data_IF_329668892039
#
_entry.id   IF_329668892039
#
_cell.length_a   1.000
_cell.length_b   1.000
_cell.length_c   1.000
_cell.angle_alpha   90.00
_cell.angle_beta   90.00
_cell.angle_gamma   90.00
#
_symmetry.space_group_name_H-M   'P 1'
#
loop_
_entity.id
_entity.type
_entity.pdbx_description
1 polymer ?
#
# COMPACT_ATOMS: atom_id res chain seq x y z
N UNK A 1 -12.55 24.95 -29.96
CA UNK A 1 -11.45 24.38 -29.27
C UNK A 1 -11.48 23.06 -29.46
N UNK A 2 -10.44 22.49 -30.02
CA UNK A 2 -10.38 21.16 -30.11
C UNK A 2 -9.49 20.54 -28.78
N UNK A 3 -10.10 20.50 -28.01
CA UNK A 3 -9.87 20.07 -26.42
C UNK A 3 -9.15 18.72 -26.76
N UNK A 4 -7.74 18.83 -26.66
CA UNK A 4 -6.87 17.68 -26.85
C UNK A 4 -7.24 16.56 -25.53
N UNK A 5 -8.37 15.66 -25.78
CA UNK A 5 -8.46 14.75 -24.75
C UNK A 5 -6.86 14.64 -24.23
N UNK A 6 -7.21 14.40 -22.81
CA UNK A 6 -6.02 13.85 -21.64
C UNK A 6 -5.90 12.43 -22.04
N UNK A 7 -4.73 12.17 -22.38
CA UNK A 7 -4.48 10.60 -22.43
C UNK A 7 -4.06 10.13 -21.06
N UNK A 8 -4.30 9.20 -20.76
CA UNK A 8 -4.09 8.54 -19.08
C UNK A 8 -3.19 6.97 -19.43
N UNK A 9 -2.78 6.78 -18.30
CA UNK A 9 -1.61 5.42 -18.04
C UNK A 9 -1.81 4.48 -17.26
N UNK A 10 -1.49 3.56 -17.00
CA UNK A 10 -1.43 2.21 -16.10
C UNK A 10 -0.74 1.63 -16.20
N UNK A 11 0.20 1.64 -15.03
CA UNK A 11 1.32 0.68 -15.05
C UNK A 11 0.75 -0.47 -13.88
N UNK A 12 0.47 -1.59 -14.23
CA UNK A 12 0.02 -3.25 -14.40
C UNK A 12 1.55 -3.89 -14.23
N UNK A 13 1.57 -4.13 -12.46
CA UNK A 13 2.55 -5.20 -12.45
C UNK A 13 2.24 -6.43 -12.30
N UNK A 14 3.15 -7.25 -13.18
CA UNK A 14 2.17 -8.64 -12.68
C UNK A 14 2.75 -9.52 -11.25
N UNK A 15 1.46 -10.41 -10.75
CA UNK A 15 1.69 -10.95 -9.57
C UNK A 15 0.39 -10.57 -8.77
N UNK A 16 -0.12 -11.96 -8.51
CA UNK A 16 -1.12 -12.29 -7.91
C UNK A 16 -2.67 -11.63 -7.64
N UNK A 17 -3.31 -12.74 -8.78
CA UNK A 17 -4.64 -12.26 -8.59
C UNK A 17 -5.67 -11.25 -9.27
N UNK A 18 -4.68 -10.55 -10.05
CA UNK A 18 -5.01 -9.72 -11.31
C UNK A 18 -5.59 -9.88 -12.22
N UNK A 19 -6.54 -10.38 -13.06
CA UNK A 19 -6.78 -10.28 -14.29
C UNK A 19 -5.55 -9.23 -15.69
N UNK A 20 -5.13 -10.23 -16.49
CA UNK A 20 -4.20 -10.06 -17.53
C UNK A 20 -4.81 -9.10 -18.26
N UNK A 21 -4.92 -7.91 -18.30
CA UNK A 21 -5.12 -6.91 -19.16
C UNK A 21 -4.78 -7.01 -21.10
N UNK A 22 -5.61 -6.62 -21.77
CA UNK A 22 -5.81 -6.61 -23.08
C UNK A 22 -5.84 -5.70 -23.99
N UNK A 23 -5.45 -5.24 -24.77
CA UNK A 23 -6.00 -4.03 -25.82
C UNK A 23 -7.42 -4.66 -26.48
N UNK A 24 -7.99 -3.24 -26.42
CA UNK A 24 -9.74 -3.80 -26.38
C UNK A 24 -10.36 -3.98 -25.44
N UNK A 25 -10.00 -4.34 -23.94
CA UNK A 25 -10.89 -4.56 -23.15
C UNK A 25 -11.41 -3.38 -22.65
N UNK A 26 -13.01 -3.37 -22.04
CA UNK A 26 -13.69 -2.49 -21.54
C UNK A 26 -13.64 -2.95 -20.22
N UNK A 27 -13.20 -2.14 -19.33
CA UNK A 27 -13.21 -2.81 -17.92
C UNK A 27 -13.64 -1.77 -16.99
N UNK A 28 -14.24 -2.03 -15.44
CA UNK A 28 -14.93 -0.83 -14.44
C UNK A 28 -14.32 -1.06 -13.14
N UNK A 29 -14.06 -0.14 -12.54
CA UNK A 29 -13.71 -0.16 -11.47
C UNK A 29 -14.69 -0.62 -10.49
N UNK A 30 -14.52 -1.66 -9.48
CA UNK A 30 -15.68 -2.61 -8.82
C UNK A 30 -15.99 -1.67 -7.53
N UNK A 31 -17.20 -1.13 -7.25
CA UNK A 31 -17.42 -0.61 -5.75
C UNK A 31 -17.90 -1.72 -4.76
N UNK A 32 -17.26 -2.86 -5.00
CA UNK A 32 -17.97 -3.75 -4.05
C UNK A 32 -16.51 -4.89 -3.72
N UNK A 33 -15.57 -4.87 -4.94
CA UNK A 33 -14.68 -5.48 -4.29
C UNK A 33 -13.06 -4.40 -3.96
N UNK A 34 -12.34 -4.62 -2.99
CA UNK A 34 -11.38 -3.87 -3.14
C UNK A 34 -10.24 -3.74 -4.23
N UNK A 35 -9.58 -2.79 -4.06
CA UNK A 35 -8.62 -2.59 -5.28
C UNK A 35 -7.24 -3.54 -4.47
N UNK A 36 -6.02 -4.31 -5.50
CA UNK A 36 -4.96 -4.86 -4.75
C UNK A 36 -4.55 -3.90 -3.55
N UNK A 37 -4.38 -2.83 -3.65
CA UNK A 37 -3.35 -2.34 -2.33
C UNK A 37 -3.91 -2.19 -1.26
N UNK A 38 -5.48 -2.13 -1.55
CA UNK A 38 -6.04 -2.10 0.11
C UNK A 38 -6.28 -3.58 0.54
N UNK A 39 -6.33 -4.81 -0.53
CA UNK A 39 -6.65 -6.00 -0.41
C UNK A 39 -5.38 -6.61 0.09
N UNK A 40 -4.64 -5.94 -0.17
CA UNK A 40 -2.95 -6.26 0.41
C UNK A 40 -2.91 -5.61 1.92
N UNK A 41 -3.65 -4.18 1.99
CA UNK A 41 -3.39 -4.18 3.43
C UNK A 41 -4.17 -4.85 4.62
N UNK A 42 -5.24 -5.39 4.28
CA UNK A 42 -6.14 -6.51 4.61
C UNK A 42 -5.65 -7.26 5.05
N UNK A 43 -4.93 -8.31 4.02
CA UNK A 43 -4.25 -9.30 4.26
C UNK A 43 -3.10 -8.99 4.98
N UNK A 44 -2.56 -8.53 4.90
CA UNK A 44 -0.86 -8.10 5.68
C UNK A 44 -1.17 -7.28 7.15
N UNK A 45 -2.49 -7.06 8.09
CA UNK A 45 -2.83 -6.87 9.22
C UNK A 45 -3.07 -7.81 10.01
N UNK A 46 -3.08 -9.27 9.46
CA UNK A 46 -3.97 -10.40 9.94
C UNK A 46 -2.48 -11.22 9.71
N UNK A 47 -1.27 -10.44 10.45
CA UNK A 47 -0.18 -11.42 10.81
C UNK A 47 -0.27 -13.11 11.73
N UNK A 48 0.33 -13.83 11.03
CA UNK A 48 0.16 -15.05 11.72
C UNK A 48 1.67 -15.64 11.87
N UNK A 49 1.86 -16.67 12.34
CA UNK A 49 3.57 -17.29 12.43
C UNK A 49 2.89 -18.56 12.88
N UNK A 50 3.44 -19.69 12.06
CA UNK A 50 3.96 -21.02 12.50
C UNK A 50 4.85 -21.13 14.00
N UNK A 51 4.42 -21.41 15.14
CA UNK A 51 5.23 -22.23 16.46
C UNK A 51 4.48 -23.66 16.52
N UNK A 52 5.30 -24.07 16.82
CA UNK A 52 4.66 -25.72 17.05
C UNK A 52 3.85 -26.70 16.10
N UNK A 53 3.78 -25.96 14.93
CA UNK A 53 2.67 -26.71 13.87
C UNK A 53 1.33 -25.89 14.56
N UNK A 54 1.62 -25.17 14.61
CA UNK A 54 -0.17 -24.16 15.16
C UNK A 54 0.17 -22.49 14.81
N UNK A 55 -0.70 -22.64 13.77
CA UNK A 55 -0.82 -20.59 13.49
C UNK A 55 -1.17 -19.89 14.59
N UNK A 56 -0.33 -19.02 15.22
CA UNK A 56 -0.94 -18.01 16.20
C UNK A 56 -0.70 -16.78 15.32
N UNK A 57 -1.63 -16.27 15.93
CA UNK A 57 -1.58 -14.67 15.61
C UNK A 57 -0.58 -14.13 16.35
N UNK A 58 0.32 -12.73 15.58
CA UNK A 58 1.32 -12.22 15.75
C UNK A 58 1.59 -11.87 17.42
N UNK A 59 0.79 -10.80 18.15
CA UNK A 59 0.40 -10.44 18.98
C UNK A 59 0.51 -11.91 20.52
N UNK A 60 -0.22 -12.59 20.17
CA UNK A 60 -0.34 -13.96 20.69
C UNK A 60 1.03 -14.47 20.88
N UNK A 61 1.58 -14.53 19.87
CA UNK A 61 3.34 -14.89 19.83
C UNK A 61 3.62 -14.17 20.66
N UNK A 62 4.27 -13.10 20.28
CA UNK A 62 4.94 -11.89 20.98
C UNK A 62 5.01 -12.07 22.50
N UNK A 63 3.45 -12.32 23.41
CA UNK A 63 3.33 -12.60 24.64
C UNK A 63 3.98 -13.83 24.87
N UNK A 64 3.75 -14.86 24.19
CA UNK A 64 4.54 -15.78 24.78
C UNK A 64 6.03 -16.44 24.90
N UNK A 65 6.54 -15.54 24.02
CA UNK A 65 8.06 -15.22 24.11
C UNK A 65 8.37 -14.80 25.29
N UNK A 66 7.63 -13.13 25.22
CA UNK A 66 8.12 -12.10 26.86
C UNK A 66 7.64 -12.99 27.95
N UNK A 67 7.23 -13.94 28.12
CA UNK A 67 6.50 -14.84 29.36
C UNK A 67 7.70 -15.75 29.47
N UNK A 68 8.29 -16.75 28.29
CA UNK A 68 8.99 -17.64 28.30
C UNK A 68 10.15 -17.10 28.69
N UNK A 69 10.53 -15.70 28.45
CA UNK A 69 11.83 -15.32 29.18
C UNK A 69 11.91 -14.54 30.55
N UNK A 70 10.49 -14.10 30.77
CA UNK A 70 10.21 -13.47 32.42
C UNK A 70 10.79 -14.63 32.97
N UNK A 71 10.00 -16.14 32.55
CA UNK A 71 10.53 -17.24 33.24
C UNK A 71 11.50 -17.78 33.05
N UNK A 72 12.35 -17.64 32.71
CA UNK A 72 13.82 -18.09 32.54
C UNK A 72 14.45 -17.01 33.29
N UNK A 73 14.95 -15.92 33.36
CA UNK A 73 15.45 -14.85 34.50
C UNK A 73 15.34 -15.05 35.51
N UNK A 74 14.01 -15.53 36.24
CA UNK A 74 13.69 -15.39 37.45
C UNK A 74 14.95 -17.12 37.94
N UNK A 75 15.21 -18.08 37.26
CA UNK A 75 15.82 -19.35 37.45
C UNK A 75 17.43 -19.03 36.92
N UNK A 76 17.59 -18.34 36.52
CA UNK A 76 19.26 -17.83 35.96
C UNK A 76 19.88 -17.27 37.11
N UNK A 77 20.03 -17.62 38.53
CA UNK A 77 20.73 -17.05 39.61
C UNK A 77 22.10 -18.09 39.53
N UNK A 78 22.80 -18.21 38.49
CA UNK A 78 23.79 -19.19 38.20
C UNK A 78 24.96 -18.19 37.71
N UNK A 79 26.02 -18.71 38.01
CA UNK A 79 27.24 -17.86 37.86
C UNK A 79 28.34 -18.34 36.64
N UNK A 80 27.37 -18.64 35.33
CA UNK A 80 27.72 -19.53 34.17
C UNK A 80 27.83 -18.55 33.55
N UNK A 81 28.85 -17.93 33.07
CA UNK A 81 29.09 -17.08 32.01
C UNK A 81 29.16 -17.50 30.76
N UNK A 82 29.22 -18.26 30.27
CA UNK A 82 29.50 -19.01 29.18
C UNK A 82 28.37 -19.19 28.45
N UNK A 83 27.28 -20.32 29.18
CA UNK A 83 26.01 -20.46 29.19
C UNK A 83 24.90 -19.24 29.35
N UNK A 84 25.14 -18.46 29.79
CA UNK A 84 25.04 -16.91 29.60
C UNK A 84 25.01 -16.23 28.48
N UNK A 85 26.44 -16.00 27.73
CA UNK A 85 26.53 -15.94 27.01
C UNK A 85 25.90 -16.56 25.18
N UNK A 86 25.52 -17.28 25.23
CA UNK A 86 24.91 -18.04 24.29
C UNK A 86 23.47 -18.14 24.04
N UNK A 87 23.19 -17.81 25.33
CA UNK A 87 21.34 -17.84 25.89
C UNK A 87 21.03 -16.43 25.06
N UNK A 88 22.22 -15.59 25.20
CA UNK A 88 22.03 -14.07 25.41
C UNK A 88 22.05 -13.88 23.72
N UNK A 89 22.76 -14.53 22.93
CA UNK A 89 22.91 -14.72 21.54
C UNK A 89 21.79 -15.25 20.31
N UNK A 90 21.07 -16.44 21.31
CA UNK A 90 20.32 -16.48 20.44
C UNK A 90 18.90 -15.98 20.97
N UNK A 91 18.71 -15.71 22.07
CA UNK A 91 17.55 -14.63 22.63
C UNK A 91 17.87 -13.24 21.45
N UNK A 92 18.68 -12.70 21.18
CA UNK A 92 19.25 -11.53 20.66
C UNK A 92 18.39 -12.12 19.14
N UNK A 93 18.52 -12.93 18.37
CA UNK A 93 18.40 -13.38 16.91
C UNK A 93 16.51 -13.39 16.85
N UNK A 94 15.97 -14.34 18.10
CA UNK A 94 14.38 -14.29 18.34
C UNK A 94 14.09 -13.12 18.36
N UNK A 95 14.38 -11.55 19.30
CA UNK A 95 13.95 -11.13 19.82
C UNK A 95 13.85 -10.18 18.38
N UNK A 96 15.18 -9.95 17.36
CA UNK A 96 15.21 -9.08 15.83
C UNK A 96 14.12 -9.48 15.45
N UNK A 97 14.16 -10.85 15.03
CA UNK A 97 13.07 -11.30 13.98
C UNK A 97 11.68 -10.78 14.32
N UNK A 98 11.01 -11.25 16.19
CA UNK A 98 9.69 -10.51 16.89
C UNK A 98 10.04 -9.18 16.29
N UNK A 99 10.65 -8.16 16.24
CA UNK A 99 10.62 -7.05 16.28
C UNK A 99 10.29 -6.18 15.26
N UNK A 100 10.99 -6.89 13.97
CA UNK A 100 10.96 -7.07 12.79
C UNK A 100 9.41 -7.14 12.42
N UNK A 101 8.85 -8.21 12.66
CA UNK A 101 7.66 -8.77 12.56
C UNK A 101 6.87 -7.55 12.92
N UNK A 102 6.46 -7.60 14.00
CA UNK A 102 5.56 -6.40 14.70
C UNK A 102 5.66 -5.17 14.35
N UNK A 103 6.79 -4.77 13.93
CA UNK A 103 7.09 -3.19 13.25
C UNK A 103 6.53 -3.60 12.24
N UNK A 104 6.38 -4.35 11.14
CA UNK A 104 6.17 -4.73 10.18
C UNK A 104 4.54 -4.54 10.19
N UNK A 105 4.32 -5.66 11.04
CA UNK A 105 2.51 -5.60 11.17
C UNK A 105 2.25 -4.13 11.40
N UNK A 106 2.48 -3.91 12.89
CA UNK A 106 2.32 -2.12 13.00
C UNK A 106 2.02 -1.20 12.42
N UNK A 107 3.26 -1.07 10.77
CA UNK A 107 2.99 -0.13 10.15
C UNK A 107 1.74 -0.45 9.44
N UNK A 108 1.42 -1.74 8.60
CA UNK A 108 0.38 -2.41 7.61
C UNK A 108 -0.80 -1.91 8.97
N UNK A 109 -1.06 -2.03 10.01
CA UNK A 109 -2.15 -1.24 10.54
C UNK A 109 -2.23 0.07 10.54
N UNK A 110 -1.24 0.89 10.32
CA UNK A 110 -0.88 2.61 10.57
C UNK A 110 -1.85 2.76 9.18
N UNK A 111 -1.17 2.17 7.93
CA UNK A 111 -2.09 2.33 6.60
C UNK A 111 -3.17 2.12 6.58
N UNK A 112 -3.27 1.19 6.68
CA UNK A 112 -4.96 0.62 6.69
C UNK A 112 -5.55 1.86 7.74
N UNK A 113 -5.55 2.32 9.05
CA UNK A 113 -6.21 3.23 9.75
C UNK A 113 -6.09 4.59 8.91
N UNK A 114 -5.20 5.34 8.47
CA UNK A 114 -4.91 6.09 7.40
C UNK A 114 -5.76 6.11 5.87
N UNK A 115 -5.79 5.05 5.33
CA UNK A 115 -7.03 4.59 4.25
C UNK A 115 -8.55 4.64 4.73
N UNK A 116 -8.21 4.44 6.07
CA UNK A 116 -9.83 4.70 6.55
C UNK A 116 -10.21 5.99 7.01
N UNK A 117 -9.36 6.65 7.42
CA UNK A 117 -9.58 8.31 8.06
C UNK A 117 -9.56 8.95 6.78
N UNK A 118 -8.85 8.42 5.40
CA UNK A 118 -9.07 9.29 4.30
C UNK A 118 -9.92 8.97 3.54
N UNK A 119 -10.73 7.91 3.90
CA UNK A 119 -12.09 7.45 2.90
C UNK A 119 -12.97 8.16 3.60
N UNK A 120 -12.99 8.64 4.84
CA UNK A 120 -14.13 9.12 5.55
C UNK A 120 -14.26 10.42 5.65
N UNK A 121 -13.27 10.93 5.09
CA UNK A 121 -13.26 12.52 4.72
C UNK A 121 -13.52 12.72 3.39
N UNK A 122 -13.01 11.74 2.63
CA UNK A 122 -13.64 11.84 1.07
C UNK A 122 -14.79 12.10 0.95
N UNK A 123 -15.50 10.60 1.96
CA UNK A 123 -17.59 10.84 1.64
C UNK A 123 -17.68 12.36 2.34
N UNK A 124 -17.34 12.88 3.48
CA UNK A 124 -17.33 14.39 3.72
C UNK A 124 -17.21 15.27 2.90
N UNK A 125 -16.39 15.23 2.25
CA UNK A 125 -16.14 16.43 0.81
C UNK A 125 -16.85 16.39 -0.43
N UNK A 126 -16.81 15.22 -0.93
CA UNK A 126 -17.53 14.71 -2.12
C UNK A 126 -17.28 13.05 -2.28
N UNK A 127 -18.74 12.60 -2.54
CA UNK A 127 -18.64 10.94 -2.30
C UNK A 127 -18.48 11.19 -3.62
N UNK A 128 -18.43 11.52 -4.87
CA UNK A 128 -18.02 11.38 -6.36
C UNK A 128 -16.70 11.56 -6.61
N UNK A 129 -15.67 11.62 -5.52
CA UNK A 129 -13.96 11.92 -5.50
C UNK A 129 -14.05 9.66 -5.83
N UNK A 130 -13.09 9.63 -6.17
CA UNK A 130 -12.65 8.33 -6.55
C UNK A 130 -12.46 7.53 -4.96
N UNK A 131 -12.60 6.43 -5.00
CA UNK A 131 -12.05 5.95 -3.39
C UNK A 131 -10.44 5.51 -3.51
N UNK A 132 -9.79 5.40 -2.76
CA UNK A 132 -8.71 5.10 -2.67
C UNK A 132 -8.76 3.54 -2.13
N UNK A 133 -9.98 2.86 -1.72
CA UNK A 133 -10.11 1.71 -1.91
C UNK A 133 -10.18 0.96 -2.83
N UNK A 134 -10.87 1.23 -3.99
CA UNK A 134 -11.93 0.70 -5.49
C UNK A 134 -11.06 1.54 -6.56
N UNK A 135 -10.39 2.65 -6.24
CA UNK A 135 -9.61 3.53 -7.63
C UNK A 135 -8.91 2.03 -8.56
N UNK A 136 -8.48 2.58 -9.93
CA UNK A 136 -7.03 2.43 -10.05
C UNK A 136 -6.66 3.54 -10.13
N UNK A 137 -5.08 2.99 -9.88
CA UNK A 137 -3.98 4.43 -10.07
C UNK A 137 -3.30 4.89 -11.79
N UNK A 138 -3.65 5.63 -12.12
CA UNK A 138 -3.13 6.40 -13.22
C UNK A 138 -2.20 7.46 -13.54
N UNK A 139 -1.71 7.88 -14.33
CA UNK A 139 -0.80 8.51 -14.58
C UNK A 139 -0.89 8.80 -15.80
N UNK A 140 0.16 10.77 -16.01
CA UNK A 140 -0.15 11.14 -17.19
C UNK A 140 1.10 10.45 -17.98
N UNK A 141 1.26 11.37 -19.58
CA UNK A 141 2.53 11.13 -20.01
C UNK A 141 3.68 11.69 -19.01
N UNK A 142 3.64 12.72 -18.51
CA UNK A 142 4.05 13.34 -18.12
C UNK A 142 5.55 12.53 -16.82
N UNK A 143 4.39 12.10 -15.63
CA UNK A 143 4.62 11.48 -14.72
C UNK A 143 5.31 9.88 -15.22
N UNK A 144 4.94 9.02 -16.37
CA UNK A 144 4.98 7.83 -16.06
C UNK A 144 6.64 7.33 -16.20
N UNK A 145 7.34 7.78 -16.68
CA UNK A 145 8.67 7.73 -16.36
C UNK A 145 8.97 7.70 -14.94
N UNK A 146 8.79 8.42 -14.35
CA UNK A 146 9.05 8.64 -12.92
C UNK A 146 8.13 7.20 -12.06
N UNK A 147 7.22 6.84 -12.56
CA UNK A 147 6.01 5.89 -11.92
C UNK A 147 6.77 4.49 -12.42
N UNK A 148 7.64 3.99 -13.60
CA UNK A 148 7.91 3.34 -14.19
C UNK A 148 9.28 2.80 -13.22
N UNK A 149 9.92 4.42 -12.91
CA UNK A 149 11.62 3.92 -12.68
C UNK A 149 10.80 3.47 -10.51
N UNK A 150 10.22 3.77 -10.01
CA UNK A 150 9.92 3.43 -8.69
C UNK A 150 9.53 2.27 -8.80
N UNK A 151 8.94 1.46 -10.26
CA UNK A 151 8.67 -0.11 -10.08
C UNK A 151 9.94 -0.96 -10.62
N UNK A 152 11.01 -0.21 -10.69
CA UNK A 152 12.00 -1.15 -11.58
C UNK A 152 13.02 -2.31 -11.12
N UNK A 153 12.31 -2.82 -9.92
CA UNK A 153 12.60 -3.88 -8.90
C UNK A 153 11.40 -5.00 -9.95
N UNK A 154 9.99 -4.52 -10.18
CA UNK A 154 9.66 -5.48 -10.64
C UNK A 154 9.93 -6.01 -11.89
N UNK A 155 9.73 -7.70 -11.49
CA UNK A 155 9.96 -8.82 -12.32
C UNK A 155 9.65 -8.72 -13.76
N UNK A 156 8.18 -8.43 -13.15
CA UNK A 156 7.42 -8.16 -14.57
C UNK A 156 5.97 -6.97 -14.74
N UNK A 157 5.95 -6.02 -15.63
CA UNK A 157 5.56 -4.75 -15.90
C UNK A 157 5.15 -4.46 -16.56
N UNK A 158 3.66 -4.38 -17.14
CA UNK A 158 3.53 -3.54 -18.64
C UNK A 158 2.09 -2.35 -18.51
N UNK A 159 2.55 -1.45 -19.48
CA UNK A 159 2.10 -0.31 -19.39
C UNK A 159 0.48 -0.03 -20.70
N UNK A 160 -0.54 0.27 -19.77
CA UNK A 160 -1.82 0.46 -20.63
C UNK A 160 -2.01 1.98 -20.75
N UNK A 161 -2.24 2.38 -22.18
CA UNK A 161 -3.00 3.48 -22.30
C UNK A 161 -4.34 3.74 -22.10
N UNK A 162 -5.30 4.20 -21.69
CA UNK A 162 -6.79 4.42 -21.49
C UNK A 162 -7.08 4.95 -21.66
N UNK A 163 -8.20 4.78 -22.27
CA UNK A 163 -9.86 5.76 -22.60
C UNK A 163 -10.38 5.50 -21.76
N UNK A 164 -11.21 6.65 -20.78
CA UNK A 164 -11.91 6.61 -19.56
C UNK A 164 -12.88 7.14 -20.42
N UNK A 165 -14.61 6.54 -19.91
CA UNK A 165 -15.54 6.98 -20.33
C UNK A 165 -16.12 8.45 -19.62
N UNK A 166 -15.19 9.19 -18.80
CA UNK A 166 -15.83 10.30 -18.14
C UNK A 166 -14.28 10.58 -17.48
N UNK A 167 -13.89 11.90 -17.62
CA UNK A 167 -13.12 12.11 -16.43
C UNK A 167 -13.08 13.60 -15.33
N UNK A 168 -14.56 12.91 -14.95
CA UNK A 168 -15.63 13.81 -13.92
C UNK A 168 -14.89 12.66 -12.62
N UNK A 169 -14.82 11.64 -12.80
CA UNK A 169 -14.29 10.84 -11.36
C UNK A 169 -12.54 10.57 -11.54
N UNK A 170 -11.58 11.41 -12.04
CA UNK A 170 -10.57 11.66 -11.73
C UNK A 170 -9.89 12.36 -10.66
N UNK A 171 -9.53 12.08 -9.24
CA UNK A 171 -9.15 12.72 -8.95
C UNK A 171 -7.08 12.91 -8.88
N UNK A 172 -6.81 14.49 -9.20
CA UNK A 172 -5.31 14.45 -8.61
C UNK A 172 -5.17 15.15 -7.70
N UNK A 173 -3.99 14.04 -6.88
CA UNK A 173 -3.82 13.75 -5.31
C UNK A 173 -2.08 14.62 -5.46
N UNK A 174 -2.16 14.51 -4.49
CA UNK A 174 -0.19 15.26 -3.83
C UNK A 174 0.06 13.92 -2.71
N UNK A 175 0.88 13.26 -3.45
CA UNK A 175 0.88 11.73 -2.50
C UNK A 175 2.10 12.20 -1.69
N UNK A 176 2.48 13.00 -0.80
CA UNK A 176 3.32 13.52 -0.13
C UNK A 176 3.05 13.69 1.26
N UNK A 177 1.27 13.81 1.15
CA UNK A 177 -0.21 14.24 2.04
C UNK A 177 -0.30 12.87 2.63
N UNK A 178 -0.06 11.73 1.78
CA UNK A 178 -0.29 10.77 2.42
C UNK A 178 1.01 9.33 2.56
N UNK A 179 1.65 10.31 3.03
CA UNK A 179 2.90 8.79 4.15
C UNK A 179 2.37 8.81 5.13
N UNK A 180 3.01 7.09 5.47
CA UNK A 180 2.50 6.53 6.65
C UNK A 180 3.58 7.24 7.30
N UNK A 181 3.18 7.98 9.07
CA UNK A 181 3.77 7.74 9.89
C UNK A 181 3.14 7.80 11.64
N UNK A 182 3.42 7.78 12.68
CA UNK A 182 2.92 7.78 13.68
C UNK A 182 1.95 9.13 14.05
N UNK A 183 1.43 9.46 13.01
CA UNK A 183 0.63 11.24 13.12
C UNK A 183 -1.03 10.47 14.30
N UNK A 184 -1.29 11.17 15.04
CA UNK A 184 -2.62 11.13 15.65
C UNK A 184 -3.62 11.44 14.49
N UNK A 185 -4.82 10.69 14.84
CA UNK A 185 -6.41 11.05 14.05
C UNK A 185 -6.43 12.21 13.57
N UNK A 186 -6.28 12.99 14.35
CA UNK A 186 -5.90 14.46 13.99
C UNK A 186 -5.45 15.23 12.82
N UNK A 187 -4.47 14.93 12.89
CA UNK A 187 -3.34 14.65 11.84
C UNK A 187 -3.65 14.40 10.92
N UNK A 188 -4.15 12.93 10.42
CA UNK A 188 -4.28 12.48 9.71
C UNK A 188 -5.67 13.19 8.85
N UNK A 189 -6.66 13.18 9.43
CA UNK A 189 -7.55 14.40 9.10
C UNK A 189 -7.59 15.32 8.17
N UNK A 190 -6.64 16.25 8.99
CA UNK A 190 -6.05 17.45 8.57
C UNK A 190 -5.73 17.00 7.14
N UNK A 191 -4.40 15.53 7.16
CA UNK A 191 -4.00 15.89 5.66
C UNK A 191 -4.64 14.92 4.45
N UNK A 192 -5.92 14.12 5.63
CA UNK A 192 -6.89 13.98 4.24
C UNK A 192 -7.45 15.03 3.92
N UNK A 193 -8.27 15.97 4.33
CA UNK A 193 -8.52 17.18 3.75
C UNK A 193 -7.70 17.95 2.74
N UNK A 194 -6.97 18.23 3.03
CA UNK A 194 -5.81 18.52 1.77
C UNK A 194 -5.46 18.06 0.86
N UNK A 195 -5.38 16.46 0.95
CA UNK A 195 -5.56 15.86 0.15
C UNK A 195 -6.76 15.65 -1.00
N UNK A 196 -7.76 15.38 -0.16
CA UNK A 196 -8.92 15.85 -1.33
C UNK A 196 -9.44 16.98 -1.76
N UNK A 197 -9.10 18.23 -1.52
CA UNK A 197 -9.44 19.08 -1.80
C UNK A 197 -8.39 19.44 -2.77
N UNK A 198 -7.67 19.23 -3.06
CA UNK A 198 -6.34 18.89 -4.39
C UNK A 198 -5.42 20.10 -4.26
N UNK A 199 -4.79 19.96 -2.69
CA UNK A 199 -3.88 20.87 -2.39
C UNK A 199 -2.55 20.76 -2.55
N UNK A 200 -2.24 21.79 -3.85
CA UNK A 200 -0.32 20.59 -4.21
C UNK A 200 0.39 21.96 -3.81
N UNK A 201 0.89 21.72 -2.98
CA UNK A 201 2.13 22.54 -2.25
C UNK A 201 3.30 22.43 -2.69
N UNK A 202 3.99 21.37 -2.71
CA UNK A 202 5.03 20.89 -3.77
C UNK A 202 5.10 19.39 -4.63
N UNK A 203 5.04 19.50 -6.30
CA UNK A 203 4.86 18.93 -7.05
C UNK A 203 5.77 17.46 -7.03
N UNK A 204 6.57 17.32 -6.60
CA UNK A 204 7.41 15.95 -6.08
C UNK A 204 6.31 14.97 -6.29
N UNK A 205 5.10 14.64 -6.16
CA UNK A 205 4.85 13.51 -6.00
C UNK A 205 3.12 13.50 -6.33
N UNK A 206 2.82 13.83 -7.54
CA UNK A 206 1.73 13.78 -8.23
C UNK A 206 0.99 12.71 -8.21
N UNK A 207 0.15 12.00 -7.80
CA UNK A 207 -0.68 10.68 -7.81
C UNK A 207 -1.97 11.42 -8.62
N UNK A 208 -2.87 10.17 -9.71
CA UNK A 208 -3.97 10.52 -10.00
C UNK A 208 -4.68 8.53 -9.68
N UNK A 209 -6.08 9.20 -9.41
CA UNK A 209 -7.06 7.98 -9.64
C UNK A 209 -8.28 7.98 -10.06
N UNK A 210 -8.77 7.18 -10.49
CA UNK A 210 -10.17 7.22 -11.37
C UNK A 210 -10.97 6.02 -10.81
N UNK A 211 -11.74 6.10 -10.54
CA UNK A 211 -13.08 5.55 -10.86
C UNK A 211 -13.95 5.49 -11.83
N UNK A 212 -14.67 4.73 -12.56
CA UNK A 212 -15.50 4.27 -13.80
C UNK A 212 -15.18 3.51 -14.43
N UNK A 213 -15.18 2.87 -16.06
CA UNK A 213 -15.51 2.64 -17.20
C UNK A 213 -14.24 2.91 -18.01
N UNK A 214 -13.68 1.90 -18.32
CA UNK A 214 -11.76 2.56 -19.15
C UNK A 214 -12.06 1.29 -20.15
N UNK A 215 -11.32 1.97 -21.28
CA UNK A 215 -10.95 0.93 -22.40
C UNK A 215 -9.28 0.82 -22.53
N UNK A 216 -9.03 -0.45 -22.70
CA UNK A 216 -7.15 -0.72 -22.89
C UNK A 216 -7.36 -0.27 -24.70
N UNK A 217 -6.57 0.91 -24.69
CA UNK A 217 -6.57 1.38 -25.97
C UNK A 217 -4.69 0.76 -26.90
N UNK A 218 -4.57 0.82 -26.07
CA UNK A 218 -2.81 0.46 -26.24
C UNK A 218 -2.00 -0.48 -25.17
N UNK A 219 -0.45 -1.21 -24.95
CA UNK A 219 -0.61 -1.81 -24.66
C UNK A 219 1.16 -1.84 -25.15
N UNK A 220 1.91 -2.06 -23.97
CA UNK A 220 3.43 -1.19 -24.05
C UNK A 220 4.32 -2.40 -23.04
N UNK A 221 5.09 -2.89 -23.32
CA UNK A 221 5.99 -3.63 -22.42
C UNK A 221 7.66 -2.72 -21.87
N UNK A 222 7.48 -1.57 -22.33
CA UNK A 222 8.56 -0.75 -21.92
C UNK A 222 8.43 1.00 -22.01
N UNK A 223 8.64 1.65 -21.08
CA UNK A 223 8.49 3.27 -21.18
C UNK A 223 9.32 3.70 -22.49
N UNK A 224 9.97 2.98 -23.40
CA UNK A 224 10.60 3.13 -24.65
C UNK A 224 9.79 2.99 -26.00
N UNK A 225 8.63 2.56 -25.54
CA UNK A 225 7.58 2.39 -26.68
C UNK A 225 6.84 3.61 -26.77
N UNK A 226 6.70 4.67 -25.80
CA UNK A 226 6.16 5.70 -25.24
C UNK A 226 6.29 6.75 -25.03
N UNK A 227 7.78 7.04 -25.13
CA UNK A 227 8.75 8.17 -25.34
C UNK A 227 9.77 8.03 -26.77
#
# INVERSE_FOLDING_TARGET
MTTHSKTYYHIQRSGFERDIWHKGDCLRTSKTRYNAFYSGLLRDTVDKVNANGETIGLIKYSNLIFKKDINKNIKSQNNDFENLYYEFQDNSFEYENLANKLHWSLFQYLKWIREEIFELERIKIDNDLPSRKHCIWICTENDIQKWWDIFRDSAEKRIFELKLDDNKRVHKGNGTLIDTETFSIDEYQILAKKYWSGEISNSKEIEFSYEGSFEIIKEYKGINEIL
#
